data_IF_564189152687
#
_entry.id   IF_564189152687
#
_cell.length_a   1.000
_cell.length_b   1.000
_cell.length_c   1.000
_cell.angle_alpha   90.00
_cell.angle_beta   90.00
_cell.angle_gamma   90.00
#
_symmetry.space_group_name_H-M   'P 1'
#
loop_
_entity.id
_entity.type
_entity.pdbx_description
1 polymer ?
#
# COMPACT_ATOMS: atom_id res chain seq x y z
N UNK A 1 -5.10 0.71 11.50
CA UNK A 1 -3.71 0.04 10.83
C UNK A 1 -3.71 -1.49 10.71
N UNK A 2 -3.88 -1.47 9.49
CA UNK A 2 -4.13 -3.40 8.71
C UNK A 2 -2.24 -4.17 9.43
N UNK A 3 -3.17 -5.18 10.12
CA UNK A 3 -1.85 -5.69 11.36
C UNK A 3 -0.73 -5.74 9.54
N UNK A 4 -0.99 -6.47 8.68
CA UNK A 4 -0.16 -7.08 7.64
C UNK A 4 0.81 -5.70 7.69
N UNK A 5 0.80 -4.31 7.72
CA UNK A 5 1.30 -3.33 6.83
C UNK A 5 2.50 -3.00 8.21
N UNK A 6 2.34 -2.98 9.92
CA UNK A 6 2.99 -2.91 10.76
C UNK A 6 3.90 -4.19 10.77
N UNK A 7 3.65 -5.89 10.34
CA UNK A 7 4.81 -6.73 10.09
C UNK A 7 5.50 -6.33 9.23
N UNK A 8 5.18 -6.05 8.16
CA UNK A 8 6.31 -5.60 6.88
C UNK A 8 6.96 -4.51 6.91
N UNK A 9 6.45 -3.60 7.86
CA UNK A 9 7.40 -2.04 8.03
C UNK A 9 8.30 -2.22 9.11
N UNK A 10 8.65 -3.38 9.97
CA UNK A 10 9.23 -3.58 11.19
C UNK A 10 10.69 -4.01 11.15
N UNK A 11 11.34 -4.01 9.78
CA UNK A 11 12.59 -4.21 9.06
C UNK A 11 12.76 -2.96 8.02
N UNK A 12 12.14 -2.13 7.86
CA UNK A 12 12.45 -1.35 6.48
C UNK A 12 12.88 0.07 7.53
N UNK A 13 13.48 0.82 6.49
CA UNK A 13 13.61 2.47 6.84
C UNK A 13 12.38 3.53 7.61
N UNK A 14 12.41 3.75 8.26
CA UNK A 14 11.57 4.74 8.29
C UNK A 14 10.61 5.94 7.29
N UNK A 15 11.87 6.27 6.56
CA UNK A 15 11.09 6.98 5.22
C UNK A 15 10.31 6.35 4.06
N UNK A 16 10.70 4.85 3.87
CA UNK A 16 9.66 3.90 3.48
C UNK A 16 9.02 3.00 4.05
N UNK A 17 8.69 3.30 5.28
CA UNK A 17 7.67 3.24 6.25
C UNK A 17 6.63 3.95 6.05
N UNK A 18 7.19 5.28 5.79
CA UNK A 18 6.14 6.32 5.80
C UNK A 18 5.51 6.94 4.30
N UNK A 19 6.27 6.71 3.44
CA UNK A 19 6.17 6.20 2.05
C UNK A 19 4.81 5.17 1.50
N UNK A 20 5.06 3.69 1.74
CA UNK A 20 4.41 2.51 1.87
C UNK A 20 2.94 3.11 2.66
N UNK A 21 2.87 3.71 3.66
CA UNK A 21 2.05 4.31 4.66
C UNK A 21 0.82 4.87 4.18
N UNK A 22 1.21 6.36 3.34
CA UNK A 22 0.79 7.26 2.88
C UNK A 22 0.57 6.66 1.51
N UNK A 23 0.64 6.45 0.18
CA UNK A 23 0.73 5.01 -0.64
C UNK A 23 -0.37 4.17 -0.18
N UNK A 24 -0.53 3.58 0.81
CA UNK A 24 -1.78 2.64 1.34
C UNK A 24 -2.87 3.75 1.47
N UNK A 25 -2.69 4.08 2.54
CA UNK A 25 -3.90 5.10 2.69
C UNK A 25 -4.76 5.90 1.74
N UNK A 26 -3.74 6.31 0.71
CA UNK A 26 -4.38 6.72 -0.57
C UNK A 26 -4.96 6.26 -1.77
N UNK A 27 -3.81 4.47 -1.57
CA UNK A 27 -5.32 3.54 -2.35
C UNK A 27 -6.56 3.38 -1.59
N UNK A 28 -6.50 3.34 -0.49
CA UNK A 28 -7.95 2.43 0.38
C UNK A 28 -8.90 3.75 0.37
N UNK A 29 -8.25 5.08 0.29
CA UNK A 29 -8.90 6.57 -0.04
C UNK A 29 -9.64 6.41 -1.34
N UNK A 30 -8.87 6.25 -2.35
CA UNK A 30 -9.20 6.20 -3.59
C UNK A 30 -10.31 4.89 -4.50
N UNK A 31 -9.73 4.22 -3.43
CA UNK A 31 -10.70 2.41 -3.89
C UNK A 31 -12.20 2.49 -3.11
N UNK A 32 -12.45 3.73 -1.83
CA UNK A 32 -13.41 3.77 -0.98
C UNK A 32 -13.24 2.82 -0.13
N UNK A 33 -12.80 1.92 0.44
CA UNK A 33 -12.50 0.57 0.93
C UNK A 33 -12.64 1.16 2.43
N UNK A 34 -13.54 0.67 2.94
CA UNK A 34 -14.61 0.95 4.18
C UNK A 34 -14.09 -0.09 5.42
N UNK A 35 -14.18 -0.96 4.70
CA UNK A 35 -13.98 -2.07 5.71
C UNK A 35 -12.09 -2.35 5.37
N UNK A 36 -11.72 -2.34 6.90
CA UNK A 36 -10.52 -2.32 6.85
C UNK A 36 -9.60 -3.94 7.13
N UNK A 37 -10.86 -4.74 7.31
CA UNK A 37 -10.72 -6.43 7.48
C UNK A 37 -11.03 -7.23 6.09
N UNK A 38 -11.24 -6.17 4.61
CA UNK A 38 -11.07 -6.90 4.18
C UNK A 38 -9.98 -7.62 3.64
N UNK A 39 -10.24 -8.67 2.46
CA UNK A 39 -8.84 -9.66 2.09
C UNK A 39 -8.32 -8.39 1.01
N UNK A 40 -9.26 -7.54 0.59
CA UNK A 40 -8.91 -6.45 -0.74
C UNK A 40 -7.57 -5.34 0.26
N UNK A 41 -7.81 -5.24 1.20
CA UNK A 41 -6.67 -4.41 2.50
C UNK A 41 -5.29 -4.98 2.31
N UNK A 42 -5.50 -6.50 2.32
CA UNK A 42 -4.35 -7.27 2.29
C UNK A 42 -3.58 -6.97 0.82
N UNK A 43 -4.84 -7.25 0.07
CA UNK A 43 -4.24 -7.14 -1.54
C UNK A 43 -3.10 -6.01 -1.54
N UNK A 44 -4.01 -4.93 -1.34
CA UNK A 44 -3.12 -3.38 -1.93
C UNK A 44 -2.53 -3.30 -0.72
N UNK A 45 -1.84 -3.74 0.21
CA UNK A 45 -0.94 -3.52 1.16
C UNK A 45 0.37 -4.24 0.51
N UNK A 46 0.14 -5.80 -0.41
CA UNK A 46 0.94 -6.46 -0.43
C UNK A 46 1.98 -5.96 -1.85
N UNK A 47 0.77 -4.98 -2.47
CA UNK A 47 0.81 -4.63 -4.27
C UNK A 47 1.48 -3.41 -3.61
N UNK A 48 1.38 -2.67 -3.15
CA UNK A 48 1.75 -1.31 -2.66
C UNK A 48 3.64 -1.82 -2.18
N UNK A 49 3.69 -2.72 -1.31
CA UNK A 49 5.22 -2.94 -1.19
C UNK A 49 5.76 -3.80 -2.22
N UNK A 50 5.35 -4.55 -2.61
CA UNK A 50 5.85 -5.34 -4.16
C UNK A 50 6.26 -3.78 -5.03
N UNK A 51 5.71 -2.96 -5.21
CA UNK A 51 5.83 -1.71 -6.32
C UNK A 51 6.76 -0.67 -5.45
N UNK A 52 6.73 -0.33 -3.98
CA UNK A 52 8.08 0.04 -3.65
C UNK A 52 9.24 -0.75 -3.56
N UNK A 53 9.22 -2.18 -3.30
CA UNK A 53 10.58 -2.68 -3.66
C UNK A 53 11.24 -3.05 -4.76
N UNK A 54 10.72 -2.43 -6.20
CA UNK A 54 11.12 -2.55 -7.58
C UNK A 54 11.55 -0.65 -7.30
N UNK A 55 12.22 0.18 -6.31
CA UNK A 55 12.73 1.08 -5.91
C UNK A 55 12.14 2.63 -6.35
N UNK A 56 11.10 2.79 -6.38
CA UNK A 56 10.11 3.59 -6.60
C UNK A 56 10.22 3.90 -5.18
N UNK A 57 10.21 5.16 -4.81
CA UNK A 57 10.09 5.80 -3.83
C UNK A 57 8.87 6.54 -3.32
N UNK A 58 8.33 7.24 -4.50
CA UNK A 58 7.22 8.19 -4.34
C UNK A 58 5.64 7.65 -4.18
N UNK A 59 5.14 7.51 -3.10
CA UNK A 59 3.60 7.58 -2.73
C UNK A 59 2.88 7.12 -3.47
N UNK A 60 2.40 8.50 -3.95
CA UNK A 60 1.24 9.24 -4.85
C UNK A 60 1.33 7.84 -6.37
N UNK A 61 3.10 7.90 -6.66
CA UNK A 61 3.18 6.71 -7.76
C UNK A 61 3.16 5.74 -7.62
N UNK A 62 3.22 4.87 -6.51
CA UNK A 62 3.16 3.69 -5.75
C UNK A 62 1.68 3.30 -5.73
N UNK A 63 0.82 4.31 -5.04
CA UNK A 63 -0.68 4.35 -5.27
C UNK A 63 -1.28 3.69 -5.94
N UNK A 64 -1.01 5.24 -7.37
CA UNK A 64 -1.55 5.11 -8.36
C UNK A 64 -1.08 3.48 -9.54
N UNK A 65 -0.43 3.17 -9.26
CA UNK A 65 0.61 2.02 -9.59
C UNK A 65 -0.50 0.86 -8.98
N UNK A 66 -0.81 0.95 -7.99
CA UNK A 66 -1.09 -0.16 -6.87
C UNK A 66 -2.91 0.01 -7.21
N UNK A 67 -3.47 1.12 -7.20
CA UNK A 67 -4.72 1.12 -7.76
C UNK A 67 -4.87 0.76 -9.38
N UNK A 68 -4.18 1.05 -10.17
CA UNK A 68 -4.28 0.69 -11.49
C UNK A 68 -4.31 -1.01 -11.52
N UNK A 69 -3.14 -1.56 -10.85
CA UNK A 69 -2.82 -2.92 -10.38
C UNK A 69 -4.23 -3.85 -10.34
N UNK A 70 -4.91 -3.13 -9.58
CA UNK A 70 -5.85 -3.88 -8.59
C UNK A 70 -7.41 -3.55 -9.61
N UNK A 71 -8.04 -2.54 -10.15
CA UNK A 71 -8.36 -2.05 -11.34
C UNK A 71 -8.47 -3.26 -12.49
N UNK A 72 -7.50 -3.68 -12.79
CA UNK A 72 -7.51 -4.29 -14.07
C UNK A 72 -7.21 -5.85 -13.78
N UNK A 73 -7.95 -6.43 -12.56
CA UNK A 73 -8.06 -7.69 -11.79
C UNK A 73 -9.47 -7.99 -11.87
#
# INVERSE_FOLDING_TARGET
MAIYLHLQTHGMAPKEIACITKAYEQTLRALCVKDRDDPLTELVAKTIIKIAQTGIKDPALISAQAISELEMR
#
